data_IF_014434246223
#
_entry.id   IF_014434246223
#
_cell.length_a   1.000
_cell.length_b   1.000
_cell.length_c   1.000
_cell.angle_alpha   90.00
_cell.angle_beta   90.00
_cell.angle_gamma   90.00
#
_symmetry.space_group_name_H-M   'P 1'
#
loop_
_entity.id
_entity.type
_entity.pdbx_description
1 polymer ?
#
# COMPACT_ATOMS: atom_id res chain seq x y z
N UNK A 1 4.29 31.74 -7.99
CA UNK A 1 5.23 30.59 -8.61
C UNK A 1 4.61 29.44 -7.62
N UNK A 2 4.85 29.13 -6.59
CA UNK A 2 4.54 28.11 -5.34
C UNK A 2 3.36 27.42 -5.76
N UNK A 3 2.25 28.40 -5.93
CA UNK A 3 0.76 27.55 -6.37
C UNK A 3 0.39 26.55 -7.39
N UNK A 4 1.25 27.23 -8.70
CA UNK A 4 1.27 26.56 -9.96
C UNK A 4 2.25 25.41 -10.12
N UNK A 5 3.63 25.81 -9.12
CA UNK A 5 4.53 23.96 -8.95
C UNK A 5 3.58 23.23 -8.26
N UNK A 6 2.99 23.57 -7.27
CA UNK A 6 2.04 22.80 -6.41
C UNK A 6 0.89 22.28 -7.40
N UNK A 7 0.25 22.60 -8.37
CA UNK A 7 -0.59 22.25 -9.22
C UNK A 7 -0.49 21.35 -10.09
N UNK A 8 0.90 21.64 -10.68
CA UNK A 8 1.80 20.65 -11.90
C UNK A 8 1.98 19.30 -11.07
N UNK A 9 2.78 19.68 -9.68
CA UNK A 9 3.55 18.36 -9.06
C UNK A 9 2.16 17.53 -8.64
N UNK A 10 0.85 18.22 -8.35
CA UNK A 10 -0.62 17.05 -7.82
C UNK A 10 -0.91 16.64 -9.11
N UNK A 11 -1.26 17.17 -10.40
CA UNK A 11 -1.46 16.67 -11.36
C UNK A 11 -0.42 15.08 -12.08
N UNK A 12 1.52 15.66 -11.76
CA UNK A 12 1.87 14.34 -11.91
C UNK A 12 0.78 13.38 -11.19
N UNK A 13 1.67 13.22 -9.82
CA UNK A 13 0.89 12.72 -9.00
C UNK A 13 -0.41 11.69 -9.03
N UNK A 14 -1.66 12.57 -9.49
CA UNK A 14 -2.83 11.57 -9.96
C UNK A 14 -2.44 10.91 -11.34
N UNK A 15 -1.72 11.64 -12.49
CA UNK A 15 -1.37 10.58 -13.38
C UNK A 15 -0.80 9.70 -13.42
N UNK A 16 -0.17 9.44 -12.34
CA UNK A 16 1.08 8.49 -12.14
C UNK A 16 0.01 7.38 -11.15
N UNK A 17 -1.03 7.81 -10.25
CA UNK A 17 -1.69 6.51 -10.01
C UNK A 17 -3.17 6.19 -10.76
N UNK A 18 -3.73 7.35 -12.32
CA UNK A 18 -4.55 6.34 -13.47
C UNK A 18 -3.42 5.28 -13.84
N UNK A 19 -2.50 5.94 -14.18
CA UNK A 19 -1.64 5.00 -15.15
C UNK A 19 -1.64 3.78 -14.35
N UNK A 20 -1.56 3.34 -13.25
CA UNK A 20 -1.23 2.67 -12.37
C UNK A 20 -1.93 2.04 -12.56
N UNK A 21 -3.42 2.23 -11.82
CA UNK A 21 -4.50 1.68 -12.25
C UNK A 21 -5.07 1.14 -13.27
N UNK A 22 -4.69 1.50 -14.75
CA UNK A 22 -5.31 1.27 -16.03
C UNK A 22 -4.39 -0.02 -16.20
N UNK A 23 -2.53 0.05 -15.93
CA UNK A 23 -2.28 -0.83 -15.93
C UNK A 23 -2.36 -2.34 -14.93
N UNK A 24 -2.58 -2.02 -13.66
CA UNK A 24 -2.75 -3.09 -12.79
C UNK A 24 -4.44 -3.97 -13.31
N UNK A 25 -5.15 -3.18 -13.86
CA UNK A 25 -6.57 -3.70 -14.44
C UNK A 25 -6.02 -4.61 -15.59
N UNK A 26 -5.56 -3.75 -16.78
CA UNK A 26 -5.05 -4.74 -18.01
C UNK A 26 -4.39 -5.76 -17.79
N UNK A 27 -3.33 -5.95 -17.08
CA UNK A 27 -2.51 -6.98 -16.17
C UNK A 27 -3.05 -8.03 -15.86
N UNK A 28 -4.13 -7.71 -15.20
CA UNK A 28 -5.33 -8.91 -14.28
C UNK A 28 -5.99 -9.33 -15.08
N UNK A 29 -6.80 -8.62 -16.37
CA UNK A 29 -7.84 -9.35 -17.74
C UNK A 29 -6.60 -9.68 -18.50
N UNK A 30 -5.27 -9.47 -18.84
CA UNK A 30 -4.25 -10.45 -19.54
C UNK A 30 -4.22 -12.22 -19.17
N UNK A 31 -4.14 -12.06 -18.02
CA UNK A 31 -3.51 -13.26 -17.41
C UNK A 31 -1.97 -13.65 -17.48
N UNK A 32 -1.22 -12.50 -17.84
CA UNK A 32 -0.14 -12.97 -18.35
C UNK A 32 0.98 -13.52 -17.83
N UNK A 33 0.92 -14.42 -16.54
CA UNK A 33 1.89 -14.62 -16.25
C UNK A 33 1.39 -15.88 -15.09
N UNK A 34 2.87 -16.38 -14.38
CA UNK A 34 2.17 -17.25 -13.04
C UNK A 34 2.53 -16.36 -12.05
N UNK A 35 1.66 -16.55 -10.96
CA UNK A 35 1.01 -16.14 -9.99
C UNK A 35 3.18 -16.74 -8.66
N UNK A 36 3.43 -17.93 -9.43
CA UNK A 36 4.37 -17.83 -9.13
C UNK A 36 5.85 -17.11 -9.02
N UNK A 37 5.60 -16.94 -10.21
CA UNK A 37 6.95 -16.01 -11.08
C UNK A 37 6.87 -14.80 -10.93
N UNK A 38 5.60 -14.26 -10.13
CA UNK A 38 5.29 -12.56 -10.38
C UNK A 38 5.13 -11.95 -9.01
N UNK A 39 5.10 -13.27 -8.01
CA UNK A 39 4.54 -12.98 -6.57
C UNK A 39 5.51 -13.36 -5.36
N UNK A 40 4.51 -12.45 -4.31
CA UNK A 40 5.82 -12.95 -3.24
C UNK A 40 5.29 -14.06 -1.95
N UNK A 41 6.37 -14.97 -1.75
CA UNK A 41 6.22 -16.14 -1.17
C UNK A 41 7.15 -16.52 -0.25
N UNK A 42 7.99 -16.97 0.41
CA UNK A 42 8.94 -17.59 1.55
C UNK A 42 9.88 -18.74 0.34
N UNK A 43 11.23 -18.40 0.05
CA UNK A 43 12.18 -18.68 -0.44
C UNK A 43 11.24 -18.46 -2.34
N UNK A 44 10.87 -17.41 -2.83
CA UNK A 44 10.41 -17.01 -4.08
C UNK A 44 11.90 -16.16 -4.03
N UNK A 45 11.68 -15.50 -5.36
CA UNK A 45 12.74 -14.38 -6.30
C UNK A 45 12.49 -13.45 -5.74
N UNK A 46 13.62 -12.51 -5.89
CA UNK A 46 13.89 -11.07 -5.94
C UNK A 46 13.32 -10.36 -6.98
N UNK A 47 12.76 -10.61 -7.99
CA UNK A 47 11.96 -10.54 -9.55
C UNK A 47 10.53 -10.50 -9.04
N UNK A 48 9.90 -11.76 -8.47
CA UNK A 48 8.65 -11.34 -7.83
C UNK A 48 8.42 -10.91 -6.61
N UNK A 49 8.92 -10.31 -5.70
CA UNK A 49 9.24 -9.24 -4.95
C UNK A 49 9.06 -7.78 -5.71
N UNK A 50 9.71 -7.75 -6.65
CA UNK A 50 9.50 -6.49 -7.28
C UNK A 50 8.28 -6.22 -8.12
N UNK A 51 7.91 -6.96 -8.47
CA UNK A 51 6.82 -7.51 -9.62
C UNK A 51 5.29 -7.44 -8.61
N UNK A 52 5.00 -8.37 -7.57
CA UNK A 52 3.77 -8.61 -7.06
C UNK A 52 2.94 -7.58 -7.02
N UNK A 53 3.48 -5.83 -6.92
CA UNK A 53 2.31 -5.23 -6.26
C UNK A 53 1.78 -5.21 -7.93
N UNK A 54 2.14 -5.03 -9.06
CA UNK A 54 1.56 -4.87 -10.39
C UNK A 54 0.73 -5.77 -10.99
N UNK A 55 0.51 -7.36 -10.73
CA UNK A 55 -0.21 -8.51 -10.77
C UNK A 55 -1.14 -8.61 -9.34
N UNK A 56 -2.62 -8.99 -10.25
CA UNK A 56 -3.35 -9.45 -9.17
C UNK A 56 -3.90 -10.62 -9.53
N UNK A 57 -4.42 -11.26 -8.68
CA UNK A 57 -5.20 -12.59 -8.54
C UNK A 57 -6.84 -12.98 -9.34
N UNK A 58 -7.45 -11.23 -9.73
CA UNK A 58 -8.42 -11.12 -10.73
C UNK A 58 -8.97 -9.41 -10.61
N UNK A 59 -9.60 -9.54 -11.85
CA UNK A 59 -10.65 -8.08 -11.59
C UNK A 59 -11.34 -7.40 -10.50
N UNK A 60 -11.62 -8.39 -10.06
CA UNK A 60 -12.21 -7.68 -8.67
C UNK A 60 -11.14 -7.12 -7.90
N UNK A 61 -10.16 -7.47 -7.12
CA UNK A 61 -9.02 -7.44 -6.63
C UNK A 61 -8.33 -6.46 -6.95
N UNK A 62 -7.91 -6.37 -8.57
CA UNK A 62 -7.13 -5.05 -9.30
C UNK A 62 -8.22 -4.27 -9.06
N UNK A 63 -9.47 -4.11 -9.42
CA UNK A 63 -9.85 -3.11 -9.08
C UNK A 63 -10.04 -2.13 -7.95
N UNK A 64 -10.40 -3.11 -7.11
CA UNK A 64 -10.53 -2.66 -5.56
C UNK A 64 -8.97 -1.88 -5.25
N UNK A 65 -8.41 -2.23 -5.30
CA UNK A 65 -6.74 -1.75 -4.91
C UNK A 65 -6.47 -0.69 -5.79
N UNK A 66 -7.07 -0.45 -7.09
CA UNK A 66 -6.96 0.70 -8.09
C UNK A 66 -8.00 1.89 -7.65
N UNK A 67 -9.09 1.26 -6.97
CA UNK A 67 -10.13 2.59 -6.68
C UNK A 67 -9.53 2.76 -5.27
N UNK A 68 -9.23 2.05 -4.05
CA UNK A 68 -8.32 2.64 -2.89
C UNK A 68 -7.12 3.45 -3.37
N UNK A 69 -6.13 2.74 -4.63
CA UNK A 69 -5.48 3.73 -4.62
C UNK A 69 -5.49 5.37 -5.11
N UNK A 70 -5.99 5.38 -5.83
CA UNK A 70 -7.16 6.17 -6.69
C UNK A 70 -7.43 7.51 -6.03
N UNK A 71 -8.41 6.93 -4.73
CA UNK A 71 -8.99 7.97 -4.13
C UNK A 71 -8.14 8.17 -2.76
N UNK A 72 -6.99 7.44 -2.13
CA UNK A 72 -5.85 8.05 -1.51
C UNK A 72 -5.05 9.09 -2.16
N UNK A 73 -4.83 9.36 -3.65
CA UNK A 73 -3.84 9.96 -3.97
C UNK A 73 -5.08 11.46 -4.45
N UNK A 74 -6.27 10.85 -4.71
CA UNK A 74 -7.25 12.00 -4.94
C UNK A 74 -7.65 13.09 -3.52
N UNK A 75 -7.64 12.34 -3.07
CA UNK A 75 -8.80 13.22 -1.37
C UNK A 75 -7.20 13.26 -0.68
N UNK A 76 -6.13 12.57 -0.68
CA UNK A 76 -4.97 13.57 0.59
C UNK A 76 -3.84 13.96 -0.90
N UNK A 77 -3.40 14.54 -0.09
CA UNK A 77 -2.17 15.31 -0.66
C UNK A 77 -0.74 14.71 -0.68
N UNK A 78 -0.86 13.04 -1.37
CA UNK A 78 0.11 11.87 -1.34
C UNK A 78 1.27 12.29 -2.39
N UNK A 79 2.33 12.56 -2.21
CA UNK A 79 3.70 13.05 -2.72
C UNK A 79 3.87 11.84 -3.48
N UNK A 80 5.10 12.12 -4.62
CA UNK A 80 5.30 11.03 -5.15
C UNK A 80 6.65 10.29 -4.29
N UNK A 81 7.35 10.95 -4.01
CA UNK A 81 8.04 10.39 -2.80
C UNK A 81 7.87 8.91 -1.61
N UNK A 82 6.17 9.58 -1.13
CA UNK A 82 5.28 9.04 -0.43
C UNK A 82 5.04 7.55 -0.47
N UNK A 83 4.47 7.58 -2.57
CA UNK A 83 4.24 6.47 -3.04
C UNK A 83 5.83 5.11 -3.24
N UNK A 84 7.01 5.67 -3.87
CA UNK A 84 8.09 4.93 -3.89
C UNK A 84 8.10 4.85 -2.31
N UNK A 85 8.70 5.34 -1.37
CA UNK A 85 8.12 4.20 0.28
C UNK A 85 7.42 3.21 0.01
N UNK A 86 6.29 3.59 0.03
CA UNK A 86 5.07 3.02 -0.17
C UNK A 86 5.45 1.62 -0.62
N UNK A 87 5.91 1.59 -2.13
CA UNK A 87 6.31 0.49 -2.92
C UNK A 87 7.80 -0.24 -2.11
N UNK A 88 8.38 0.58 -1.37
CA UNK A 88 10.00 0.50 -1.47
C UNK A 88 9.75 -0.85 0.06
N UNK A 89 8.58 -0.32 1.05
CA UNK A 89 8.23 -1.17 1.77
C UNK A 89 7.35 -2.50 1.57
N UNK A 90 6.42 -2.44 0.92
CA UNK A 90 5.83 -3.25 -0.03
C UNK A 90 6.86 -4.47 -0.16
N UNK A 91 7.95 -4.12 -1.20
CA UNK A 91 8.88 -4.96 -2.11
C UNK A 91 9.76 -5.44 -0.46
N UNK A 92 10.27 -5.02 0.41
CA UNK A 92 11.19 -5.34 1.38
C UNK A 92 10.52 -6.06 2.21
N UNK A 93 8.94 -6.76 2.31
CA UNK A 93 8.41 -6.92 3.27
C UNK A 93 9.16 -8.51 3.75
N UNK A 94 9.84 -8.52 4.92
CA UNK A 94 10.50 -9.99 5.08
C UNK A 94 10.04 -10.72 5.39
N UNK A 95 9.57 -11.57 4.30
CA UNK A 95 8.40 -12.69 4.04
C UNK A 95 9.46 -14.17 4.67
N UNK A 96 10.65 -13.89 4.18
CA UNK A 96 11.12 -15.65 4.63
C UNK A 96 11.07 -15.54 6.34
N UNK A 97 11.89 -14.70 7.04
CA UNK A 97 12.03 -14.78 8.08
C UNK A 97 10.60 -14.69 9.50
N UNK A 98 9.45 -14.01 8.49
CA UNK A 98 8.24 -14.02 9.03
C UNK A 98 7.85 -15.17 8.70
N UNK A 99 7.62 -16.01 7.94
CA UNK A 99 6.80 -17.13 7.54
C UNK A 99 7.63 -18.32 8.47
N UNK A 100 8.48 -18.38 9.03
CA UNK A 100 9.36 -19.03 10.19
C UNK A 100 8.51 -19.30 11.58
N UNK A 101 7.87 -18.10 11.82
CA UNK A 101 7.28 -17.77 13.27
C UNK A 101 5.74 -16.93 13.40
N UNK A 102 5.13 -17.27 11.81
CA UNK A 102 3.84 -16.88 11.82
C UNK A 102 2.75 -17.54 10.51
N UNK A 103 1.67 -17.58 10.75
CA UNK A 103 1.02 -18.40 9.90
C UNK A 103 1.05 -17.97 8.32
N UNK A 104 2.29 -17.47 7.95
CA UNK A 104 1.65 -16.80 6.19
C UNK A 104 1.56 -17.96 5.20
N UNK A 105 0.53 -17.83 4.48
CA UNK A 105 0.50 -18.83 2.96
C UNK A 105 1.20 -19.11 2.66
N UNK A 106 2.13 -20.37 1.98
CA UNK A 106 2.87 -20.29 0.94
C UNK A 106 2.77 -20.58 -0.60
N UNK A 107 1.02 -19.87 -0.22
CA UNK A 107 0.62 -19.23 -1.86
C UNK A 107 1.35 -17.90 -2.30
N UNK A 108 1.24 -17.52 -3.39
CA UNK A 108 2.45 -16.51 -3.70
C UNK A 108 1.14 -15.19 -3.84
N UNK A 109 1.79 -14.20 -2.88
CA UNK A 109 1.22 -13.23 -2.75
C UNK A 109 1.06 -11.74 -4.05
N UNK A 110 0.51 -11.96 -4.52
CA UNK A 110 0.22 -10.85 -5.92
C UNK A 110 -0.90 -9.50 -5.37
N UNK A 111 -0.57 -8.37 -5.54
CA UNK A 111 -1.61 -7.25 -5.87
C UNK A 111 -0.87 -6.02 -4.71
N UNK A 112 -1.02 -4.94 -5.14
CA UNK A 112 -0.86 -3.18 -4.93
C UNK A 112 -1.21 -2.91 -3.54
N UNK A 113 -1.76 -4.17 -2.86
CA UNK A 113 -2.55 -3.81 -1.35
C UNK A 113 -1.52 -3.28 -0.33
N UNK A 114 -0.36 -3.89 -0.40
CA UNK A 114 0.77 -3.33 0.75
C UNK A 114 1.32 -2.36 0.45
N UNK A 115 1.11 -1.34 -0.72
CA UNK A 115 1.30 -0.23 -0.77
C UNK A 115 0.00 0.93 0.06
N UNK A 116 -1.18 0.24 -0.42
CA UNK A 116 -2.79 0.76 -0.03
C UNK A 116 -2.21 1.24 1.37
N UNK A 117 -2.42 0.22 2.20
CA UNK A 117 -1.87 0.20 3.52
C UNK A 117 -1.00 0.83 4.13
N UNK A 118 0.30 0.94 3.66
CA UNK A 118 1.57 1.94 4.10
C UNK A 118 0.85 3.31 3.46
N UNK A 119 0.34 3.25 2.89
CA UNK A 119 -0.56 4.94 2.51
C UNK A 119 -1.25 5.19 3.41
N UNK A 120 -1.97 4.20 3.93
CA UNK A 120 -2.92 4.25 4.75
C UNK A 120 -2.33 4.88 6.31
N UNK A 121 -1.67 4.05 6.76
CA UNK A 121 -0.59 4.16 7.90
C UNK A 121 -0.36 5.71 7.79
N UNK A 122 0.53 5.96 6.77
CA UNK A 122 1.29 7.63 6.65
C UNK A 122 0.30 8.40 6.70
N UNK A 123 -0.90 8.56 6.22
CA UNK A 123 -1.79 9.31 6.28
C UNK A 123 -2.52 9.65 7.86
N UNK A 124 -2.28 8.61 8.89
CA UNK A 124 -3.00 8.15 10.08
C UNK A 124 -2.92 9.15 10.95
N UNK A 125 -2.20 10.38 10.87
CA UNK A 125 -1.80 11.66 12.04
C UNK A 125 -2.71 12.76 10.70
N UNK A 126 -2.60 12.74 9.99
CA UNK A 126 -3.28 13.63 9.13
C UNK A 126 -4.30 13.77 8.96
N UNK A 127 -5.68 13.05 9.19
CA UNK A 127 -6.62 12.79 9.14
C UNK A 127 -7.29 13.37 10.65
N UNK A 128 -8.66 14.39 10.38
CA UNK A 128 -9.35 14.96 11.61
C UNK A 128 -9.64 13.85 12.61
N UNK A 129 -10.60 13.11 12.28
CA UNK A 129 -10.99 11.84 13.51
C UNK A 129 -10.42 11.03 13.15
N UNK A 130 -9.09 10.97 13.67
CA UNK A 130 -8.13 9.91 14.49
C UNK A 130 -8.83 8.57 15.17
N UNK A 131 -8.92 8.72 15.99
CA UNK A 131 -9.95 7.62 16.47
C UNK A 131 -10.93 6.22 15.81
N UNK A 132 -11.62 7.67 14.67
CA UNK A 132 -12.42 6.68 14.06
C UNK A 132 -11.96 6.10 12.75
N UNK A 133 -11.12 7.10 12.18
CA UNK A 133 -10.15 6.33 11.01
C UNK A 133 -9.37 4.77 11.59
N UNK A 134 -8.74 5.11 12.50
CA UNK A 134 -8.28 3.92 13.46
C UNK A 134 -9.04 2.45 13.69
N UNK A 135 -10.64 3.14 14.02
CA UNK A 135 -11.18 1.73 14.45
C UNK A 135 -11.73 1.15 12.64
N UNK A 136 -12.02 2.19 11.90
CA UNK A 136 -11.97 1.44 10.67
C UNK A 136 -10.90 0.71 9.89
N UNK A 137 -9.40 1.20 10.39
CA UNK A 137 -8.03 0.47 9.55
C UNK A 137 -7.86 -1.02 10.88
N UNK A 138 -8.68 -0.77 11.63
CA UNK A 138 -8.53 -2.48 12.72
C UNK A 138 -9.50 -2.98 11.72
N UNK A 139 -10.52 -2.93 11.54
CA UNK A 139 -11.80 -3.22 11.20
C UNK A 139 -11.16 -4.02 9.74
N UNK A 140 -10.42 -3.20 8.79
CA UNK A 140 -9.92 -3.88 7.54
C UNK A 140 -8.79 -4.61 8.00
N UNK A 141 -8.34 -4.64 9.10
CA UNK A 141 -7.33 -5.83 8.89
C UNK A 141 -7.85 -7.01 9.29
N UNK A 142 -8.52 -6.64 10.62
CA UNK A 142 -9.35 -7.55 10.93
C UNK A 142 -9.84 -8.40 9.76
N UNK A 143 -10.77 -7.93 9.05
CA UNK A 143 -11.56 -8.48 7.80
C UNK A 143 -10.49 -8.83 6.80
N UNK A 144 -9.12 -8.51 6.57
CA UNK A 144 -7.92 -9.56 6.03
C UNK A 144 -7.78 -11.02 7.00
N UNK A 145 -8.11 -10.82 8.25
CA UNK A 145 -7.32 -12.06 8.64
C UNK A 145 -8.31 -13.17 8.67
N UNK A 146 -10.08 -12.40 8.36
CA UNK A 146 -11.28 -13.37 8.07
C UNK A 146 -11.27 -14.10 6.65
N UNK A 147 -10.93 -13.19 6.22
CA UNK A 147 -11.22 -13.39 4.41
C UNK A 147 -9.99 -14.31 3.80
N UNK A 148 -10.17 -15.50 3.01
CA UNK A 148 -9.32 -15.86 2.04
C UNK A 148 -8.60 -15.57 0.85
N UNK A 149 -7.13 -15.87 0.91
CA UNK A 149 -6.35 -14.98 -0.47
C UNK A 149 -5.96 -13.95 -0.20
N UNK A 150 -5.84 -13.09 1.49
CA UNK A 150 -5.26 -11.83 1.78
C UNK A 150 -4.57 -12.27 2.59
N UNK A 151 -3.39 -11.23 2.43
CA UNK A 151 -2.00 -12.00 3.47
C UNK A 151 -2.16 -10.48 4.13
N UNK A 152 -2.74 -11.11 4.89
CA UNK A 152 -3.14 -9.74 6.17
C UNK A 152 -1.72 -9.56 6.84
N UNK A 153 -0.29 -10.23 7.22
CA UNK A 153 0.45 -10.09 7.87
C UNK A 153 1.30 -8.76 6.86
N UNK A 154 1.22 -8.91 5.57
CA UNK A 154 1.53 -8.02 4.65
C UNK A 154 0.86 -6.93 5.05
N UNK A 155 -0.51 -6.56 4.98
CA UNK A 155 -1.28 -5.39 5.46
C UNK A 155 -0.50 -5.17 6.71
N UNK A 156 -0.55 -5.48 8.00
CA UNK A 156 -0.25 -5.10 9.32
C UNK A 156 1.09 -4.73 9.03
N UNK A 157 1.98 -5.20 8.27
CA UNK A 157 3.28 -4.69 8.35
C UNK A 157 3.25 -3.26 7.20
N UNK A 158 2.62 -3.19 6.42
CA UNK A 158 2.74 -2.06 5.81
C UNK A 158 2.32 -1.11 6.41
N UNK A 159 1.16 -1.49 6.96
CA UNK A 159 0.21 -0.02 8.14
C UNK A 159 1.10 0.23 9.02
N UNK A 160 2.03 -0.24 9.75
CA UNK A 160 2.57 -0.01 10.82
C UNK A 160 4.04 0.32 10.29
N UNK A 161 4.75 0.43 9.50
CA UNK A 161 5.56 1.08 8.65
C UNK A 161 4.93 2.44 8.01
N UNK A 162 3.97 2.53 7.69
CA UNK A 162 3.06 3.74 7.50
C UNK A 162 2.82 4.92 8.71
N UNK A 163 2.35 3.81 9.67
CA UNK A 163 2.16 4.89 10.94
C UNK A 163 3.30 4.98 11.40
N UNK A 164 4.79 4.80 11.67
CA UNK A 164 5.89 4.91 11.92
C UNK A 164 6.46 6.39 11.12
N UNK A 165 5.93 5.99 9.92
CA UNK A 165 6.35 7.35 8.91
C UNK A 165 6.02 8.27 8.92
N UNK A 166 4.49 7.95 9.50
CA UNK A 166 3.44 9.44 9.94
C UNK A 166 4.37 9.80 11.09
N UNK A 167 4.52 9.31 12.33
CA UNK A 167 5.01 9.50 13.05
C UNK A 167 6.04 10.21 12.98
N UNK A 168 7.54 9.74 12.37
CA UNK A 168 8.53 10.38 11.82
C UNK A 168 8.46 12.19 11.26
N UNK A 169 7.09 12.11 10.66
CA UNK A 169 6.90 13.32 9.88
C UNK A 169 6.13 14.08 10.07
N UNK A 170 5.66 13.66 11.88
CA UNK A 170 4.75 14.47 12.16
C UNK A 170 5.31 16.05 12.83
N UNK A 171 4.62 17.28 12.69
CA UNK A 171 5.08 18.44 12.91
C UNK A 171 5.34 18.43 14.34
N UNK A 172 6.57 18.69 15.16
CA UNK A 172 6.31 18.75 16.22
C UNK A 172 6.23 19.96 16.76
N UNK A 173 4.84 20.20 17.03
CA UNK A 173 4.28 21.48 17.52
C UNK A 173 4.98 21.67 18.88
N UNK A 174 6.55 22.74 19.28
CA UNK A 174 6.79 23.02 20.67
C UNK A 174 5.93 23.68 21.02
N UNK A 175 4.99 23.36 22.12
CA UNK A 175 4.75 24.17 22.84
C UNK A 175 5.99 25.34 23.54
N UNK A 176 5.46 26.58 23.52
CA UNK A 176 6.81 27.05 24.07
C UNK A 176 5.59 27.43 25.42
N UNK A 177 5.55 26.74 26.33
CA UNK A 177 5.14 27.41 27.67
C UNK A 177 4.95 29.20 28.05
N UNK A 178 4.06 29.63 27.41
CA UNK A 178 3.90 31.12 27.99
C UNK A 178 4.20 30.98 29.49
#
# INVERSE_FOLDING_TARGET
MQREKEKIRRKKEKVTSLLLAVIVIALSLLKLSDLHEVGIYAGGSWVGRVLYPFFHSGIIHATLNAWCLISLVFIYNIRLQRLILAYIVAVTFPIETLSQVLPISALPTVGLSGIVFFLFGSISLEVRRKLYYQAWMVFYLIVGFVFPYTNSWLHLYCYLCGILSSLLNYPIVICRKK
#
